data_IF_129454368752
#
_entry.id   IF_129454368752
#
_cell.length_a   1.000
_cell.length_b   1.000
_cell.length_c   1.000
_cell.angle_alpha   90.00
_cell.angle_beta   90.00
_cell.angle_gamma   90.00
#
_symmetry.space_group_name_H-M   'P 1'
#
loop_
_entity.id
_entity.type
_entity.pdbx_description
1 polymer ?
#
# COMPACT_ATOMS: atom_id res chain seq x y z
N UNK A 1 -10.49 17.02 -20.13
CA UNK A 1 -10.19 17.31 -19.04
C UNK A 1 -9.19 16.33 -18.20
N UNK A 2 -7.81 17.25 -17.92
CA UNK A 2 -6.23 16.21 -17.62
C UNK A 2 -7.47 15.77 -16.01
N UNK A 3 -6.72 14.23 -16.42
CA UNK A 3 -6.77 13.57 -15.09
C UNK A 3 -6.52 13.97 -14.16
N UNK A 4 -6.37 14.13 -12.49
CA UNK A 4 -5.31 14.37 -11.67
C UNK A 4 -5.30 13.28 -10.68
N UNK A 5 -4.06 13.01 -10.37
CA UNK A 5 -4.00 11.95 -9.04
C UNK A 5 -3.11 12.99 -8.33
N UNK A 6 -2.81 12.42 -6.44
CA UNK A 6 -2.74 12.46 -5.61
C UNK A 6 -1.23 11.25 -5.33
N UNK A 7 -0.06 11.89 -5.12
CA UNK A 7 0.70 10.55 -4.36
C UNK A 7 1.32 11.57 -3.21
N UNK A 8 0.83 11.02 -1.76
CA UNK A 8 1.45 11.06 -0.54
C UNK A 8 2.58 10.16 -0.37
N UNK A 9 3.97 10.52 -0.17
CA UNK A 9 4.89 9.44 0.09
C UNK A 9 5.42 9.10 -1.19
N UNK A 10 5.99 9.93 -2.52
CA UNK A 10 6.86 10.57 -2.94
C UNK A 10 7.87 10.14 -2.49
N UNK A 11 8.60 10.60 -1.72
CA UNK A 11 10.14 10.63 -1.27
C UNK A 11 10.11 9.38 -0.42
N UNK A 12 9.06 8.28 -0.40
CA UNK A 12 9.40 7.13 0.46
C UNK A 12 9.92 6.00 -0.96
N UNK A 13 9.99 4.98 -0.69
CA UNK A 13 10.47 3.49 -1.40
C UNK A 13 9.34 3.71 -2.61
N UNK A 14 9.84 2.88 -3.75
CA UNK A 14 8.80 3.24 -4.76
C UNK A 14 8.43 4.61 -5.06
N UNK A 15 8.66 5.77 -4.61
CA UNK A 15 7.60 6.56 -4.63
C UNK A 15 8.17 7.26 -6.00
N UNK A 16 8.82 7.14 -6.13
CA UNK A 16 9.80 7.58 -7.59
C UNK A 16 8.77 7.15 -9.44
N UNK A 17 8.72 5.35 -8.85
CA UNK A 17 8.67 4.03 -9.84
C UNK A 17 6.59 4.96 -10.14
N UNK A 18 6.14 4.54 -8.56
CA UNK A 18 4.82 5.22 -8.90
C UNK A 18 4.29 6.08 -9.82
N UNK A 19 5.42 7.10 -9.26
CA UNK A 19 4.89 8.44 -9.88
C UNK A 19 5.18 8.72 -11.75
N UNK A 20 6.21 7.60 -11.87
CA UNK A 20 6.36 7.14 -13.75
C UNK A 20 4.92 6.67 -13.86
N UNK A 21 4.89 5.80 -13.38
CA UNK A 21 3.68 4.56 -13.63
C UNK A 21 2.29 4.96 -13.54
N UNK A 22 2.25 5.86 -12.88
CA UNK A 22 0.90 6.64 -13.01
C UNK A 22 1.02 8.05 -14.03
N UNK A 23 1.89 8.26 -14.17
CA UNK A 23 1.98 9.49 -15.31
C UNK A 23 2.53 8.60 -17.12
N UNK A 24 2.33 7.72 -16.77
CA UNK A 24 2.43 6.50 -18.02
C UNK A 24 0.90 5.87 -18.29
N UNK A 25 -0.04 6.18 -17.25
CA UNK A 25 -1.68 5.67 -16.96
C UNK A 25 -1.99 7.15 -17.65
N UNK A 26 -1.85 8.53 -17.91
CA UNK A 26 -2.13 9.70 -18.06
C UNK A 26 -2.65 10.11 -17.23
N UNK A 27 -2.36 9.68 -15.81
CA UNK A 27 -2.68 11.02 -14.37
C UNK A 27 -1.66 11.63 -14.17
N UNK A 28 -1.75 12.69 -14.53
CA UNK A 28 -0.85 13.83 -14.04
C UNK A 28 -0.91 13.97 -12.24
N UNK A 29 0.27 14.09 -11.48
CA UNK A 29 0.45 14.34 -10.68
C UNK A 29 0.19 15.67 -10.01
N UNK A 30 -0.98 16.07 -8.68
CA UNK A 30 -0.64 17.03 -8.41
C UNK A 30 -0.52 17.31 -6.76
N UNK A 31 0.57 18.52 -6.81
CA UNK A 31 0.59 18.69 -5.25
C UNK A 31 -0.42 19.77 -4.39
N UNK A 32 -1.44 20.28 -5.72
CA UNK A 32 -2.29 21.46 -5.06
C UNK A 32 -3.40 20.89 -6.19
N UNK A 33 -4.50 20.12 -5.84
CA UNK A 33 -5.58 20.31 -6.82
C UNK A 33 -6.63 21.23 -6.90
N UNK A 34 -6.85 22.08 -8.04
CA UNK A 34 -7.33 22.88 -7.92
C UNK A 34 -8.66 22.50 -8.86
N UNK A 35 -8.21 21.33 -9.27
CA UNK A 35 -9.81 19.99 -9.86
C UNK A 35 -9.51 19.31 -8.78
N UNK A 36 -10.84 18.57 -8.80
CA UNK A 36 -11.13 17.19 -7.52
C UNK A 36 -10.44 16.19 -8.06
N UNK A 37 -9.01 15.59 -7.73
CA UNK A 37 -8.67 14.67 -7.96
C UNK A 37 -8.97 13.34 -8.03
N UNK A 38 -8.80 12.28 -9.07
CA UNK A 38 -9.52 11.22 -9.58
C UNK A 38 -8.85 10.03 -8.95
N UNK A 39 -7.67 10.18 -8.21
CA UNK A 39 -6.50 9.32 -7.42
C UNK A 39 -6.12 9.61 -6.19
N UNK A 40 -6.21 8.88 -5.19
CA UNK A 40 -5.54 9.50 -4.27
C UNK A 40 -4.53 7.81 -3.49
N UNK A 41 -3.25 7.97 -4.07
CA UNK A 41 -1.97 6.85 -3.41
C UNK A 41 -1.26 7.42 -2.48
N UNK A 42 -1.60 6.86 -1.49
CA UNK A 42 -1.13 6.76 -0.29
C UNK A 42 0.33 5.84 -0.02
N UNK A 43 1.42 5.84 -0.25
CA UNK A 43 2.85 5.23 -0.11
C UNK A 43 2.99 5.41 1.48
N UNK A 44 3.24 3.64 1.88
CA UNK A 44 3.41 3.62 2.89
C UNK A 44 4.82 2.64 3.20
N UNK A 45 5.43 2.29 1.80
CA UNK A 45 6.23 1.50 2.01
C UNK A 45 7.42 1.93 2.77
N UNK A 46 8.50 1.19 3.85
CA UNK A 46 9.31 1.01 4.22
C UNK A 46 10.25 -0.02 4.46
N UNK A 47 11.61 0.72 4.97
CA UNK A 47 12.95 -0.68 4.57
C UNK A 47 12.38 -1.35 6.25
N UNK A 48 12.68 -2.05 6.16
CA UNK A 48 12.18 -3.38 7.45
C UNK A 48 13.40 -3.89 7.86
N UNK A 49 14.06 -3.67 9.50
CA UNK A 49 14.99 -4.48 9.87
C UNK A 49 14.65 -4.95 11.01
N UNK A 50 14.47 -6.63 10.78
CA UNK A 50 14.00 -7.39 11.67
C UNK A 50 14.17 -7.62 13.01
N UNK A 51 13.27 -7.41 14.06
CA UNK A 51 13.17 -7.17 15.47
C UNK A 51 12.71 -8.73 15.69
N UNK A 52 13.52 -9.20 16.99
CA UNK A 52 12.83 -10.29 17.76
C UNK A 52 11.80 -9.51 18.82
N UNK A 53 10.93 -10.16 18.74
CA UNK A 53 9.58 -9.50 19.16
C UNK A 53 10.08 -9.02 20.83
N UNK A 54 10.79 -10.06 21.48
CA UNK A 54 10.99 -9.53 22.94
C UNK A 54 12.00 -8.43 22.92
N UNK A 55 12.46 -7.93 22.19
CA UNK A 55 13.41 -6.31 21.83
C UNK A 55 12.79 -5.56 21.52
N UNK A 56 11.60 -5.53 21.04
CA UNK A 56 9.93 -4.70 20.44
C UNK A 56 10.10 -4.24 21.93
N UNK A 57 10.08 -2.59 21.22
CA UNK A 57 9.78 -1.55 22.59
C UNK A 57 8.36 -0.87 22.23
N UNK A 58 7.78 -0.34 23.00
CA UNK A 58 6.40 0.31 23.03
C UNK A 58 6.58 1.10 22.17
N UNK A 59 7.93 1.91 21.91
CA UNK A 59 8.19 3.46 21.20
C UNK A 59 7.68 2.62 19.59
N UNK A 60 8.97 2.01 19.42
CA UNK A 60 9.22 1.14 18.18
C UNK A 60 7.70 0.32 17.61
N UNK A 61 6.90 0.03 18.72
CA UNK A 61 5.73 -0.68 18.41
C UNK A 61 4.85 0.99 18.04
N UNK A 62 4.35 1.66 19.02
CA UNK A 62 3.68 3.00 18.87
C UNK A 62 3.80 3.57 17.09
N UNK A 63 5.28 4.12 17.16
CA UNK A 63 5.83 4.37 15.80
C UNK A 63 5.08 3.96 14.37
N UNK A 64 5.16 2.45 14.46
CA UNK A 64 5.01 1.72 13.25
C UNK A 64 3.39 2.05 13.03
N UNK A 65 2.33 1.86 14.09
CA UNK A 65 0.72 2.19 14.16
C UNK A 65 0.97 3.75 13.57
N UNK A 66 2.01 4.71 14.64
CA UNK A 66 1.50 6.06 13.85
C UNK A 66 1.96 6.08 12.98
N UNK A 67 3.18 6.02 12.01
CA UNK A 67 3.80 5.68 10.47
C UNK A 67 2.67 5.18 9.35
N UNK A 68 2.37 3.64 10.09
CA UNK A 68 1.48 3.11 9.09
C UNK A 68 0.07 3.37 9.14
N UNK A 69 -0.83 3.23 10.20
CA UNK A 69 -2.05 3.68 10.23
C UNK A 69 -2.13 5.07 10.38
N UNK A 70 -2.18 5.37 11.80
CA UNK A 70 -2.93 6.74 12.14
C UNK A 70 -2.07 8.11 10.30
N UNK A 71 -1.22 7.88 9.97
CA UNK A 71 -0.83 8.76 9.28
C UNK A 71 -1.31 8.75 7.63
N UNK A 72 -1.98 7.20 7.02
CA UNK A 72 -3.08 7.14 6.23
C UNK A 72 -4.50 7.57 6.86
N UNK A 73 -4.68 7.51 7.83
CA UNK A 73 -6.31 7.47 8.48
C UNK A 73 -6.41 9.77 8.18
N UNK A 74 -5.27 10.11 8.77
CA UNK A 74 -5.07 11.78 8.36
C UNK A 74 -5.28 12.06 7.10
N UNK A 75 -4.36 11.75 6.21
CA UNK A 75 -4.06 11.75 4.94
C UNK A 75 -6.19 11.36 4.08
N UNK A 76 -6.35 10.61 4.22
CA UNK A 76 -7.25 10.22 3.69
C UNK A 76 -8.90 11.06 4.37
N UNK A 77 -9.05 11.49 5.71
CA UNK A 77 -9.86 12.66 6.00
C UNK A 77 -9.70 14.04 5.47
N UNK A 78 -8.18 14.50 5.19
CA UNK A 78 -7.90 15.66 4.48
C UNK A 78 -7.99 15.12 3.01
N UNK A 79 -8.03 14.44 2.85
CA UNK A 79 -8.53 14.10 0.85
C UNK A 79 -9.70 13.96 0.56
N UNK A 80 -10.35 13.08 0.86
CA UNK A 80 -11.70 11.96 0.97
C UNK A 80 -12.80 13.65 -0.03
N UNK A 81 -12.99 14.74 0.90
CA UNK A 81 -13.76 16.00 0.72
C UNK A 81 -13.37 16.23 -0.46
N UNK A 82 -11.92 16.44 -0.83
CA UNK A 82 -11.73 16.65 -2.18
C UNK A 82 -12.06 15.66 -3.26
N UNK A 83 -11.73 14.52 -3.25
CA UNK A 83 -11.78 13.70 -4.41
C UNK A 83 -12.96 13.77 -5.42
N UNK A 84 -13.06 13.47 -6.33
CA UNK A 84 -14.06 13.47 -7.33
C UNK A 84 -14.91 12.17 -6.98
N UNK A 85 -15.89 12.12 -7.21
CA UNK A 85 -16.84 10.96 -7.46
C UNK A 85 -16.21 9.82 -8.57
N UNK A 86 -16.55 8.78 -8.03
CA UNK A 86 -15.42 7.60 -8.91
C UNK A 86 -14.38 7.69 -8.54
N UNK A 87 -13.78 8.20 -7.74
CA UNK A 87 -12.55 8.31 -7.35
C UNK A 87 -11.63 6.80 -7.48
N UNK A 88 -10.49 6.42 -6.94
CA UNK A 88 -9.63 5.18 -6.51
C UNK A 88 -8.84 5.90 -5.06
N UNK A 89 -8.67 5.40 -4.30
CA UNK A 89 -7.59 5.13 -3.00
C UNK A 89 -7.12 3.83 -2.95
N UNK A 90 -5.59 4.25 -3.25
CA UNK A 90 -4.89 2.99 -3.51
C UNK A 90 -3.84 3.01 -2.26
N UNK A 91 -3.57 2.26 -1.28
CA UNK A 91 -2.53 2.21 0.39
C UNK A 91 -1.82 1.39 -0.20
N UNK A 92 -0.56 1.72 -0.40
CA UNK A 92 0.36 0.80 -0.41
C UNK A 92 1.68 0.50 0.73
N UNK A 93 1.50 -1.13 1.21
CA UNK A 93 2.35 -1.26 2.50
C UNK A 93 2.80 -2.30 2.10
N UNK A 94 3.26 -3.04 3.12
CA UNK A 94 3.87 -4.68 3.34
C UNK A 94 2.81 -5.23 3.53
N UNK A 95 3.01 -6.75 2.98
CA UNK A 95 2.19 -8.06 3.16
C UNK A 95 2.53 -8.39 4.37
N UNK A 96 3.35 -7.84 5.30
CA UNK A 96 3.90 -8.38 6.89
C UNK A 96 2.13 -9.14 7.44
N UNK A 97 1.55 -8.51 7.24
CA UNK A 97 0.03 -8.29 7.58
C UNK A 97 0.14 -10.32 7.59
N UNK A 98 0.09 -10.95 7.11
CA UNK A 98 0.11 -12.38 6.66
C UNK A 98 0.98 -13.66 7.40
N UNK A 99 2.02 -12.09 8.08
CA UNK A 99 3.27 -13.30 8.96
C UNK A 99 4.03 -12.77 8.48
N UNK A 100 5.41 -12.33 9.05
CA UNK A 100 6.37 -12.12 8.93
C UNK A 100 7.73 -11.78 10.15
N UNK A 101 8.55 -12.66 10.50
CA UNK A 101 9.64 -13.18 11.16
C UNK A 101 9.73 -11.45 11.53
N UNK A 102 10.19 -11.35 12.42
CA UNK A 102 10.83 -9.38 13.32
C UNK A 102 9.84 -8.71 13.04
N UNK A 103 8.83 -8.68 12.22
CA UNK A 103 8.26 -7.77 11.59
C UNK A 103 6.79 -7.51 12.93
N UNK A 104 6.74 -7.42 13.82
CA UNK A 104 5.31 -7.91 14.55
C UNK A 104 5.02 -6.19 14.44
N UNK A 105 5.50 -4.67 14.53
CA UNK A 105 4.91 -3.62 14.65
C UNK A 105 4.29 -3.18 13.04
N UNK A 106 5.42 -3.73 11.97
CA UNK A 106 4.41 -3.73 10.54
C UNK A 106 3.76 -4.39 10.16
N UNK A 107 3.59 -5.74 10.77
CA UNK A 107 2.46 -6.47 10.75
C UNK A 107 1.28 -6.09 10.95
N UNK A 108 1.51 -5.70 12.62
CA UNK A 108 0.07 -5.24 12.96
C UNK A 108 -0.36 -3.91 12.39
N UNK A 109 0.52 -3.02 11.53
CA UNK A 109 0.22 -1.67 11.09
C UNK A 109 -0.69 -2.20 9.79
N UNK A 110 -0.20 -3.01 8.99
CA UNK A 110 -0.59 -3.61 7.68
C UNK A 110 -1.68 -4.22 7.85
N UNK A 111 -2.09 -5.09 8.87
CA UNK A 111 -2.96 -5.55 9.15
C UNK A 111 -4.55 -4.87 9.75
N UNK A 112 -4.30 -3.89 10.48
CA UNK A 112 -5.20 -2.37 10.90
C UNK A 112 -5.64 -1.69 9.38
N UNK A 113 -5.24 -1.60 8.48
CA UNK A 113 -4.66 -1.22 7.29
C UNK A 113 -6.14 -2.05 5.99
N UNK A 114 -5.65 -3.19 6.76
CA UNK A 114 -6.37 -4.40 5.50
C UNK A 114 -7.91 -4.13 6.15
N UNK A 115 -8.47 -4.13 6.77
CA UNK A 115 -10.03 -3.66 7.61
C UNK A 115 -9.82 -2.49 7.31
N UNK A 116 -9.47 -1.36 7.87
CA UNK A 116 -9.57 -0.09 7.27
C UNK A 116 -9.72 0.29 6.11
N UNK A 117 -9.07 -0.01 4.81
CA UNK A 117 -9.49 -0.25 3.72
C UNK A 117 -10.77 -0.82 2.92
N UNK A 118 -10.93 -2.03 3.85
CA UNK A 118 -12.15 -3.03 3.45
C UNK A 118 -13.30 -1.91 3.76
N UNK A 119 -13.14 -1.25 5.41
CA UNK A 119 -14.29 -0.84 5.19
C UNK A 119 -15.33 0.84 4.68
N UNK A 120 -13.60 1.52 4.54
CA UNK A 120 -13.75 2.79 3.62
C UNK A 120 -14.48 2.34 2.57
N UNK A 121 -14.10 1.48 1.61
CA UNK A 121 -14.88 0.78 0.50
C UNK A 121 -16.15 0.58 0.25
N UNK A 122 -16.76 0.19 1.72
CA UNK A 122 -18.14 0.26 1.30
C UNK A 122 -18.93 1.52 2.15
N UNK A 123 -18.24 2.42 2.95
CA UNK A 123 -18.51 3.82 3.62
C UNK A 123 -18.35 4.56 2.24
N UNK A 124 -17.93 4.82 1.50
CA UNK A 124 -16.82 5.30 -0.04
C UNK A 124 -17.69 5.12 -1.22
N UNK A 125 -18.98 3.76 -1.32
CA UNK A 125 -19.72 3.65 -2.35
C UNK A 125 -20.65 4.29 -3.04
N UNK A 126 -21.67 4.58 -1.85
CA UNK A 126 -22.07 5.97 -2.79
C UNK A 126 -22.05 7.05 -3.66
N UNK A 127 -20.42 7.14 -3.30
CA UNK A 127 -19.94 7.94 -4.26
C UNK A 127 -19.16 7.52 -5.40
N UNK A 128 -19.46 5.74 -5.77
CA UNK A 128 -18.84 5.28 -6.35
C UNK A 128 -16.84 5.24 -5.85
N UNK A 129 -16.49 5.82 -5.22
CA UNK A 129 -15.11 6.17 -4.46
C UNK A 129 -14.15 4.63 -4.25
N UNK A 130 -13.66 3.81 -5.07
CA UNK A 130 -13.09 2.75 -4.92
C UNK A 130 -11.92 2.70 -3.59
N UNK A 131 -11.67 1.66 -2.78
CA UNK A 131 -10.19 1.91 -1.79
C UNK A 131 -9.65 0.59 -1.43
N UNK A 132 -8.40 0.17 -2.11
CA UNK A 132 -8.05 -0.79 -2.41
C UNK A 132 -6.75 -0.99 -1.61
N UNK A 133 -5.82 -1.77 -0.80
CA UNK A 133 -4.92 -2.13 -0.56
C UNK A 133 -3.95 -2.52 -1.46
N UNK A 134 -2.68 -1.87 -1.39
CA UNK A 134 -2.01 -2.83 -2.42
C UNK A 134 -0.56 -3.09 -1.19
N UNK A 135 -0.41 -4.67 -1.57
CA UNK A 135 1.04 -4.98 -0.30
C UNK A 135 1.87 -6.10 -1.25
N UNK A 136 3.06 -5.08 -1.20
CA UNK A 136 3.79 -5.68 -1.77
C UNK A 136 4.84 -6.46 -0.48
N UNK A 137 5.97 -6.97 -1.19
CA UNK A 137 7.43 -7.09 -0.42
C UNK A 137 7.94 -6.42 0.63
N UNK A 138 8.68 -6.66 1.70
CA UNK A 138 10.05 -5.49 2.12
C UNK A 138 10.33 -5.00 0.96
N UNK A 139 10.76 -3.63 0.87
CA UNK A 139 11.77 -3.30 0.24
C UNK A 139 13.13 -3.65 -0.11
N UNK A 140 13.98 -4.18 1.10
CA UNK A 140 15.55 -5.12 0.98
C UNK A 140 14.92 -5.95 -0.18
N UNK A 141 13.76 -7.00 -0.66
CA UNK A 141 13.62 -7.80 -1.46
C UNK A 141 13.63 -7.26 -2.47
N UNK A 142 13.58 -6.15 -2.98
CA UNK A 142 13.68 -5.30 -4.40
C UNK A 142 14.74 -4.45 -4.56
N UNK A 143 16.11 -4.59 -3.69
CA UNK A 143 17.28 -3.63 -3.92
C UNK A 143 17.97 -4.23 -4.76
N UNK A 144 17.60 -5.88 -5.37
CA UNK A 144 18.47 -5.83 -6.82
C UNK A 144 18.08 -6.43 -7.71
N UNK A 145 16.38 -5.57 -7.84
CA UNK A 145 15.51 -5.82 -8.66
C UNK A 145 14.69 -4.43 -9.42
N UNK A 146 14.88 -3.75 -10.06
CA UNK A 146 14.98 -2.51 -10.30
C UNK A 146 13.23 -2.32 -11.16
N UNK A 147 13.30 -3.90 -12.15
CA UNK A 147 11.88 -4.41 -12.47
C UNK A 147 11.07 -4.66 -11.81
N UNK A 148 11.39 -5.35 -10.42
CA UNK A 148 10.28 -5.82 -9.74
C UNK A 148 9.64 -4.51 -8.53
N UNK A 149 10.52 -3.83 -8.61
CA UNK A 149 10.01 -2.30 -8.11
C UNK A 149 8.80 -1.52 -9.14
N UNK A 150 9.58 -1.75 -10.18
CA UNK A 150 8.48 -1.26 -11.38
C UNK A 150 6.91 -1.47 -11.48
N UNK A 151 7.40 -3.41 -11.68
CA UNK A 151 6.43 -3.79 -11.41
C UNK A 151 4.99 -3.86 -10.75
N UNK A 152 5.52 -3.57 -9.11
CA UNK A 152 4.98 -2.68 -8.29
C UNK A 152 4.13 -1.66 -8.25
N UNK A 153 4.85 -0.89 -8.96
CA UNK A 153 4.32 0.40 -9.21
C UNK A 153 3.55 0.78 -10.20
N UNK A 154 3.45 0.25 -11.38
CA UNK A 154 2.35 -0.62 -12.22
C UNK A 154 1.19 -0.87 -11.92
N UNK A 155 1.40 -2.03 -10.79
CA UNK A 155 0.15 -2.42 -10.19
C UNK A 155 -0.73 -1.62 -9.56
N UNK A 156 0.39 -0.38 -8.63
CA UNK A 156 -0.30 0.66 -7.72
C UNK A 156 -1.15 1.31 -8.88
N UNK A 157 -0.71 1.59 -9.94
CA UNK A 157 -1.00 2.64 -10.85
C UNK A 157 -2.65 1.75 -11.65
N UNK A 158 -2.51 0.86 -12.11
CA UNK A 158 -3.49 0.18 -12.50
C UNK A 158 -4.88 0.47 -11.42
N UNK A 159 -4.11 -0.13 -10.08
CA UNK A 159 -5.51 0.00 -9.21
C UNK A 159 -5.76 1.69 -8.95
N UNK A 160 -5.18 2.32 -9.14
CA UNK A 160 -5.88 4.24 -9.18
C UNK A 160 -6.60 4.54 -10.59
N UNK A 161 -6.29 3.37 -11.85
CA UNK A 161 -6.70 3.89 -12.72
C UNK A 161 -8.43 2.57 -13.07
N UNK A 162 -8.77 3.84 -14.06
CA UNK A 162 -10.10 3.34 -14.33
C UNK A 162 -9.90 1.71 -14.81
N UNK A 163 -8.98 0.54 -15.02
CA UNK A 163 -9.26 -0.38 -15.89
C UNK A 163 -9.39 -1.13 -14.89
N UNK A 164 -9.29 -1.34 -13.33
CA UNK A 164 -9.71 -1.74 -12.04
C UNK A 164 -10.66 -1.21 -11.64
N UNK A 165 -11.55 -0.46 -12.28
CA UNK A 165 -13.36 -0.24 -12.13
C UNK A 165 -13.93 -1.01 -11.26
N UNK A 166 -13.94 -2.66 -11.56
CA UNK A 166 -14.50 -3.92 -10.84
C UNK A 166 -14.13 -3.92 -9.58
N UNK A 167 -12.62 -3.63 -8.84
CA UNK A 167 -11.55 -3.74 -7.72
C UNK A 167 -11.74 -2.60 -6.55
N UNK A 168 -12.63 -2.95 -5.71
CA UNK A 168 -12.41 -2.12 -4.70
C UNK A 168 -12.86 -3.20 -3.03
N UNK A 169 -12.23 -2.94 -2.25
CA UNK A 169 -12.06 -3.80 -0.92
C UNK A 169 -11.12 -4.48 -1.01
N UNK A 170 -10.50 -4.35 -1.73
CA UNK A 170 -9.28 -5.55 -2.17
C UNK A 170 -7.82 -5.48 -1.28
N UNK A 171 -7.14 -6.46 -0.71
CA UNK A 171 -5.90 -6.83 -0.31
C UNK A 171 -5.11 -7.27 -1.40
N UNK A 172 -4.89 -6.27 -2.41
CA UNK A 172 -4.03 -7.39 -3.61
C UNK A 172 -2.45 -7.39 -3.12
N UNK A 173 -1.71 -8.61 -3.32
CA UNK A 173 -0.55 -9.21 -3.01
C UNK A 173 0.09 -8.40 -4.12
N UNK A 174 1.32 -8.11 -4.02
CA UNK A 174 2.31 -7.87 -4.87
C UNK A 174 3.56 -8.36 -4.74
N UNK A 175 3.72 -9.57 -4.23
CA UNK A 175 5.21 -10.87 -3.98
C UNK A 175 5.91 -11.11 -4.89
N UNK A 176 4.59 -11.15 -6.14
CA UNK A 176 5.25 -12.29 -7.66
C UNK A 176 5.46 -13.85 -6.71
N UNK A 177 4.33 -14.35 -6.17
CA UNK A 177 3.88 -15.02 -5.07
C UNK A 177 5.05 -15.87 -4.47
N UNK A 178 6.25 -14.83 -4.16
CA UNK A 178 6.72 -15.01 -2.70
C UNK A 178 6.46 -15.53 -1.47
N UNK A 179 5.25 -15.09 -1.21
CA UNK A 179 4.78 -15.30 0.28
C UNK A 179 4.41 -16.58 0.07
N UNK A 180 3.91 -17.34 -1.10
CA UNK A 180 3.38 -18.77 -1.10
C UNK A 180 4.71 -19.66 -1.05
N UNK A 181 5.60 -19.36 -1.86
CA UNK A 181 6.74 -20.28 -1.97
C UNK A 181 7.55 -20.42 -0.54
N UNK A 182 7.84 -19.44 0.59
CA UNK A 182 7.55 -19.36 1.80
C UNK A 182 7.02 -20.31 3.06
N UNK A 183 5.82 -20.52 2.33
CA UNK A 183 5.04 -21.07 2.84
C UNK A 183 5.77 -22.73 2.68
N UNK A 184 5.44 -23.23 1.67
CA UNK A 184 6.49 -24.76 0.87
C UNK A 184 7.47 -24.83 1.88
N UNK A 185 8.93 -23.76 2.13
CA UNK A 185 9.79 -23.98 3.01
C UNK A 185 10.14 -24.57 4.30
N UNK A 186 9.06 -23.54 4.82
CA UNK A 186 9.08 -23.67 6.55
C UNK A 186 8.15 -25.08 6.76
N UNK A 187 7.62 -25.92 5.75
CA UNK A 187 7.10 -26.93 6.41
C UNK A 187 7.90 -28.23 5.88
N UNK A 188 8.97 -28.01 5.17
CA UNK A 188 9.82 -28.55 4.88
C UNK A 188 11.08 -28.85 5.78
N UNK A 189 11.54 -27.87 6.80
CA UNK A 189 12.22 -27.92 7.28
C UNK A 189 11.72 -27.82 9.30
N UNK A 190 10.48 -28.46 9.10
CA UNK A 190 9.69 -28.85 10.45
C UNK A 190 10.14 -30.40 10.15
N UNK A 191 10.94 -30.84 10.46
CA UNK A 191 11.44 -32.63 10.46
C UNK A 191 11.31 -32.42 12.18
N UNK A 192 9.92 -32.74 12.24
CA UNK A 192 9.57 -33.07 14.24
C UNK A 192 11.20 -34.87 14.37
N UNK A 193 11.22 -34.37 15.54
CA UNK A 193 12.17 -35.05 16.00
C UNK A 193 11.38 -36.55 16.21
#
# INVERSE_FOLDING_TARGET
MSRCAVLEGAARPFGVEIAKALMVQGLQLAETADEPPCALVINRSAAHAPTAFDAVTDEAFGAALEDGLMAVFDLIQVWVPRLADGAAIVVLTSRAYLGAWGAAPEASASAALAGFCRTLALEFAPRRIRVNLAAADFVEAYAADPSGRMRVAESVAWLAGDQSGAVSGQAVLLDEGRGLQMREARFRDLTVP
#
